data_IF_642903108660
#
_entry.id   IF_642903108660
#
_cell.length_a   1.000
_cell.length_b   1.000
_cell.length_c   1.000
_cell.angle_alpha   90.00
_cell.angle_beta   90.00
_cell.angle_gamma   90.00
#
_symmetry.space_group_name_H-M   'P 1'
#
loop_
_entity.id
_entity.type
_entity.pdbx_description
1 polymer ?
#
# COMPACT_ATOMS: atom_id res chain seq x y z
N UNK A 1 -13.48 -10.39 -1.43
CA UNK A 1 -12.83 -10.95 0.14
C UNK A 1 -11.23 -11.15 -0.35
N UNK A 2 -10.53 -10.36 0.89
CA UNK A 2 -9.23 -10.21 1.01
C UNK A 2 -8.50 -11.13 1.66
N UNK A 3 -7.10 -11.60 0.56
CA UNK A 3 -6.45 -12.72 0.76
C UNK A 3 -4.68 -11.92 0.72
N UNK A 4 -4.06 -12.72 1.22
CA UNK A 4 -2.51 -12.42 0.32
C UNK A 4 -2.47 -12.34 -1.12
N UNK A 5 -1.46 -11.76 -1.42
CA UNK A 5 -1.45 -11.77 -2.77
C UNK A 5 -0.51 -13.39 -3.24
N UNK A 6 -1.15 -13.92 -4.33
CA UNK A 6 -0.54 -15.12 -5.39
C UNK A 6 0.56 -14.66 -6.49
N UNK A 7 1.14 -15.47 -6.75
CA UNK A 7 2.15 -15.14 -7.97
C UNK A 7 1.25 -14.83 -9.29
N UNK A 8 -0.23 -15.67 -9.56
CA UNK A 8 -0.94 -15.33 -10.90
C UNK A 8 -1.21 -13.74 -10.36
N UNK A 9 -1.30 -13.03 -9.22
CA UNK A 9 -1.94 -11.57 -9.36
C UNK A 9 -0.91 -10.96 -9.73
N UNK A 10 0.59 -10.91 -9.77
CA UNK A 10 1.78 -10.22 -10.37
C UNK A 10 1.21 -9.32 -11.19
N UNK A 11 0.92 -9.61 -12.51
CA UNK A 11 0.25 -8.67 -13.46
C UNK A 11 -1.14 -7.66 -13.43
N UNK A 12 -1.59 -7.99 -12.56
CA UNK A 12 -2.42 -7.11 -12.22
C UNK A 12 -1.71 -6.15 -10.53
N UNK A 13 -1.43 -6.56 -10.08
CA UNK A 13 -0.80 -5.80 -9.02
C UNK A 13 0.25 -4.65 -9.94
N UNK A 14 0.83 -4.78 -10.64
CA UNK A 14 2.20 -4.36 -11.71
C UNK A 14 0.93 -3.39 -12.30
N UNK A 15 -0.11 -3.24 -13.20
CA UNK A 15 -1.39 -2.91 -13.45
C UNK A 15 -1.21 -1.90 -12.57
N UNK A 16 -2.06 -2.13 -11.09
CA UNK A 16 -2.41 -0.65 -10.03
C UNK A 16 -1.70 -0.14 -9.79
N UNK A 17 -0.15 -0.31 -9.41
CA UNK A 17 1.21 0.29 -9.36
C UNK A 17 0.87 1.42 -10.35
N UNK A 18 1.12 1.08 -11.70
CA UNK A 18 1.17 2.04 -12.61
C UNK A 18 -0.25 3.05 -12.63
N UNK A 19 -1.73 2.53 -12.23
CA UNK A 19 -2.75 3.02 -12.38
C UNK A 19 -2.28 4.42 -11.42
N UNK A 20 -2.42 4.06 -10.28
CA UNK A 20 -1.67 4.82 -8.91
C UNK A 20 -0.90 5.93 -9.41
N UNK A 21 0.23 5.65 -10.01
CA UNK A 21 1.45 6.48 -10.31
C UNK A 21 0.79 7.48 -11.26
N UNK A 22 0.04 7.30 -12.37
CA UNK A 22 -0.40 8.14 -13.37
C UNK A 22 -1.72 8.89 -12.79
N UNK A 23 -2.27 8.48 -11.59
CA UNK A 23 -2.92 9.22 -10.59
C UNK A 23 -2.41 10.42 -10.27
N UNK A 24 -1.35 10.02 -9.60
CA UNK A 24 -0.60 10.56 -8.70
C UNK A 24 0.45 11.64 -9.49
N UNK A 25 0.29 11.54 -11.05
CA UNK A 25 1.45 12.25 -11.98
C UNK A 25 2.63 11.53 -11.94
N UNK A 26 2.94 10.42 -11.71
CA UNK A 26 4.13 10.30 -11.11
C UNK A 26 4.33 8.80 -12.16
N UNK A 27 3.72 8.67 -13.12
CA UNK A 27 3.74 7.79 -14.23
C UNK A 27 4.97 7.34 -14.57
N UNK A 28 6.30 8.49 -15.17
CA UNK A 28 7.31 8.31 -15.23
C UNK A 28 8.52 8.07 -14.53
N UNK A 29 8.23 7.64 -13.32
CA UNK A 29 8.81 7.49 -12.33
C UNK A 29 8.59 5.76 -11.83
N UNK A 30 8.18 5.17 -12.78
CA UNK A 30 7.60 3.57 -12.46
C UNK A 30 8.44 2.98 -13.23
N UNK A 31 9.80 1.97 -12.47
CA UNK A 31 10.31 1.38 -13.24
C UNK A 31 9.89 -0.19 -12.86
N UNK A 32 8.73 -0.50 -12.05
CA UNK A 32 8.59 -1.81 -11.23
C UNK A 32 8.35 -2.80 -12.96
N UNK A 33 9.22 -4.31 -12.95
CA UNK A 33 8.23 -5.03 -13.65
C UNK A 33 7.63 -6.00 -13.07
N UNK A 34 6.95 -6.99 -13.76
CA UNK A 34 6.56 -7.96 -12.84
C UNK A 34 7.54 -8.70 -12.21
N UNK A 35 8.70 -9.56 -13.29
CA UNK A 35 9.83 -9.91 -12.40
C UNK A 35 10.27 -9.52 -11.21
N UNK A 36 10.60 -8.19 -11.18
CA UNK A 36 11.04 -7.70 -9.69
C UNK A 36 9.90 -7.68 -8.96
N UNK A 37 8.69 -7.36 -9.47
CA UNK A 37 8.07 -7.32 -8.42
C UNK A 37 7.85 -8.99 -7.68
N UNK A 38 7.77 -10.29 -8.08
CA UNK A 38 7.53 -11.38 -8.15
C UNK A 38 8.82 -11.95 -7.65
N UNK A 39 9.71 -11.16 -7.75
CA UNK A 39 11.15 -12.00 -6.73
C UNK A 39 10.92 -10.99 -5.52
N UNK A 40 10.67 -9.90 -5.29
CA UNK A 40 10.32 -9.49 -4.03
C UNK A 40 9.20 -10.11 -3.08
N UNK A 41 8.10 -10.10 -3.89
CA UNK A 41 6.83 -11.05 -2.58
C UNK A 41 7.30 -12.31 -2.71
N UNK A 42 7.58 -13.04 -3.52
CA UNK A 42 7.45 -14.83 -3.54
C UNK A 42 9.03 -14.78 -3.78
N UNK A 43 9.85 -14.61 -3.84
CA UNK A 43 11.32 -15.20 -3.40
C UNK A 43 11.96 -15.79 -2.41
N UNK A 44 13.39 -15.82 -2.00
CA UNK A 44 13.54 -16.27 -0.38
C UNK A 44 13.82 -14.72 -0.02
N UNK A 45 13.04 -15.06 1.31
CA UNK A 45 13.41 -14.09 2.29
C UNK A 45 12.65 -12.99 2.18
N UNK A 46 11.24 -12.93 1.52
CA UNK A 46 10.89 -11.71 1.21
C UNK A 46 10.60 -10.62 2.17
N UNK A 47 10.83 -9.39 1.70
CA UNK A 47 10.56 -8.03 3.05
C UNK A 47 9.49 -6.94 2.65
N UNK A 48 9.11 -7.43 1.39
CA UNK A 48 7.79 -6.68 1.42
C UNK A 48 6.48 -8.02 1.32
N UNK A 49 5.49 -7.55 1.32
CA UNK A 49 3.99 -8.38 1.26
C UNK A 49 3.04 -7.35 0.24
N UNK A 50 2.13 -8.30 -0.05
CA UNK A 50 0.99 -7.53 -0.75
C UNK A 50 -0.61 -8.36 -0.26
N UNK A 51 -1.65 -7.43 0.13
CA UNK A 51 -2.70 -7.73 0.28
C UNK A 51 -3.55 -7.53 -0.47
N UNK A 52 -4.39 -8.40 -1.11
CA UNK A 52 -5.19 -7.97 -2.33
C UNK A 52 -6.60 -8.34 -1.96
N UNK A 53 -7.50 -7.37 -2.54
CA UNK A 53 -8.78 -7.67 -2.45
C UNK A 53 -9.54 -7.98 -4.28
N UNK A 54 -10.69 -8.96 -3.66
CA UNK A 54 -11.01 -9.30 -5.03
C UNK A 54 -12.11 -9.34 -5.63
N UNK A 55 -12.32 -8.73 -6.57
CA UNK A 55 -13.59 -8.17 -7.57
C UNK A 55 -14.93 -8.97 -7.30
N UNK A 56 -14.44 -10.16 -7.16
CA UNK A 56 -15.59 -11.18 -7.25
C UNK A 56 -16.22 -11.19 -8.79
N UNK A 57 -15.12 -11.55 -9.37
CA UNK A 57 -15.22 -12.16 -10.69
C UNK A 57 -14.25 -12.70 -11.66
N UNK A 58 -12.66 -12.94 -10.81
CA UNK A 58 -11.79 -13.46 -10.82
C UNK A 58 -10.59 -12.47 -10.86
N UNK A 59 -10.88 -10.78 -10.89
CA UNK A 59 -9.81 -10.14 -10.83
C UNK A 59 -9.58 -9.37 -9.60
N UNK A 60 -8.86 -8.22 -9.30
CA UNK A 60 -8.37 -7.60 -8.47
C UNK A 60 -9.42 -6.56 -8.26
N UNK A 61 -9.99 -5.84 -7.49
CA UNK A 61 -10.48 -4.57 -7.04
C UNK A 61 -9.71 -3.72 -6.31
N UNK A 62 -8.76 -4.40 -5.36
CA UNK A 62 -7.70 -3.26 -5.08
C UNK A 62 -6.51 -4.11 -4.37
N UNK A 63 -5.37 -3.66 -4.03
CA UNK A 63 -4.44 -3.76 -2.98
C UNK A 63 -3.66 -3.04 -1.94
N UNK A 64 -3.01 -3.47 -0.92
CA UNK A 64 -2.24 -3.28 -0.45
C UNK A 64 -0.80 -3.80 -0.03
N UNK A 65 0.39 -2.88 -0.79
CA UNK A 65 1.55 -3.63 -0.59
C UNK A 65 2.27 -2.87 0.72
N UNK A 66 2.81 -3.56 1.54
CA UNK A 66 3.31 -3.37 2.89
C UNK A 66 4.70 -3.84 3.23
N UNK A 67 5.39 -3.22 4.43
CA UNK A 67 5.78 -4.29 5.00
C UNK A 67 6.59 -3.55 6.64
N UNK A 68 7.30 -4.41 7.08
CA UNK A 68 7.43 -4.44 8.80
C UNK A 68 8.22 -3.18 9.15
N UNK A 69 8.22 -2.70 9.63
CA UNK A 69 8.62 -1.54 10.83
C UNK A 69 8.94 -1.99 12.49
N UNK A 70 9.83 -2.02 12.44
CA UNK A 70 10.07 -1.61 14.15
C UNK A 70 10.49 -0.25 14.40
N UNK A 71 9.49 0.26 15.95
CA UNK A 71 9.43 0.98 16.87
C UNK A 71 10.55 1.06 17.93
N UNK A 72 11.69 0.79 18.19
CA UNK A 72 12.58 1.46 19.58
C UNK A 72 11.97 2.19 20.52
N UNK A 73 11.10 2.45 20.46
CA UNK A 73 10.27 3.49 21.58
C UNK A 73 9.15 2.47 22.40
N UNK A 74 8.52 2.12 21.34
CA UNK A 74 7.67 1.09 21.22
C UNK A 74 7.85 -0.34 21.85
N UNK A 75 9.22 -0.65 21.13
CA UNK A 75 9.42 -2.27 21.49
C UNK A 75 8.48 -3.28 20.62
N UNK A 76 8.12 -2.54 19.36
CA UNK A 76 6.94 -3.53 18.78
C UNK A 76 7.27 -3.21 17.24
N UNK A 77 7.01 -4.66 16.76
CA UNK A 77 6.60 -4.30 15.32
C UNK A 77 5.68 -3.55 14.49
N UNK A 78 5.84 -2.70 13.76
CA UNK A 78 4.80 -1.66 12.64
C UNK A 78 4.55 -2.26 11.45
N UNK A 79 3.69 -1.62 10.66
CA UNK A 79 3.25 -1.56 9.17
C UNK A 79 3.71 -0.25 8.50
N UNK A 80 4.79 -0.68 7.65
CA UNK A 80 4.81 0.81 6.52
C UNK A 80 3.89 0.07 5.54
N UNK A 81 3.05 0.73 5.13
CA UNK A 81 2.13 0.89 3.87
C UNK A 81 2.71 1.42 2.86
N UNK A 82 3.13 1.14 1.86
CA UNK A 82 3.66 1.84 0.39
C UNK A 82 3.08 2.34 -0.27
N UNK A 83 2.12 1.06 -0.65
CA UNK A 83 0.93 1.54 -1.71
C UNK A 83 -0.64 0.94 -1.14
N UNK A 84 -1.45 1.98 -1.42
CA UNK A 84 -2.99 1.59 -0.97
C UNK A 84 -3.45 1.74 -2.62
N UNK A 85 -4.37 1.16 -3.37
CA UNK A 85 -5.20 1.16 -4.46
C UNK A 85 -6.64 0.74 -4.67
N UNK A 86 -7.62 1.38 -4.79
CA UNK A 86 -8.76 0.94 -5.42
C UNK A 86 -9.38 1.33 -6.89
N UNK A 87 -9.42 0.34 -7.33
CA UNK A 87 -9.34 0.63 -8.81
C UNK A 87 -10.96 1.50 -9.38
N UNK A 88 -11.14 2.51 -9.66
CA UNK A 88 -11.90 3.38 -9.96
C UNK A 88 -13.58 2.60 -9.51
N UNK A 89 -13.80 1.68 -10.23
CA UNK A 89 -15.09 0.90 -10.42
C UNK A 89 -15.11 0.28 -9.23
N UNK A 90 -14.35 0.14 -8.58
CA UNK A 90 -14.74 -0.48 -7.07
C UNK A 90 -14.78 0.37 -6.00
N UNK A 91 -14.45 1.51 -6.14
CA UNK A 91 -14.70 2.63 -5.11
C UNK A 91 -15.71 3.10 -4.85
N UNK A 92 -16.15 3.59 -3.43
CA UNK A 92 -17.49 4.04 -2.62
C UNK A 92 -17.76 2.22 -1.96
N UNK A 93 -17.17 1.38 -1.44
CA UNK A 93 -17.80 -0.11 -1.69
C UNK A 93 -16.82 0.22 -0.04
N UNK A 94 -16.23 0.84 0.55
CA UNK A 94 -15.74 0.43 1.75
C UNK A 94 -14.12 -0.40 1.60
N UNK A 95 -13.85 -0.82 0.46
CA UNK A 95 -11.96 -1.48 0.22
C UNK A 95 -11.17 -0.73 0.62
N UNK A 96 -10.98 0.11 0.45
CA UNK A 96 -9.83 1.00 1.26
C UNK A 96 -9.99 1.02 2.56
N UNK A 97 -11.07 1.00 3.50
CA UNK A 97 -11.47 1.27 4.38
C UNK A 97 -10.87 -0.38 5.44
N UNK A 98 -11.36 -1.41 4.26
CA UNK A 98 -11.16 -2.79 4.94
C UNK A 98 -9.81 -3.44 4.58
N UNK A 99 -9.29 -2.92 3.25
CA UNK A 99 -7.76 -3.11 3.74
C UNK A 99 -6.84 -2.36 4.68
N UNK A 100 -7.11 -1.40 4.91
CA UNK A 100 -6.58 -0.72 6.54
C UNK A 100 -7.11 -1.33 7.55
N UNK A 101 -8.06 -1.75 7.83
CA UNK A 101 -8.78 -2.52 8.69
C UNK A 101 -7.77 -4.05 9.32
N UNK A 102 -8.10 -4.55 7.85
CA UNK A 102 -7.26 -5.86 8.05
C UNK A 102 -5.78 -5.96 8.11
N UNK A 103 -5.34 -4.69 7.85
CA UNK A 103 -3.62 -4.51 7.78
C UNK A 103 -2.92 -3.94 9.82
N UNK A 104 -4.33 -3.55 10.30
CA UNK A 104 -4.16 -3.14 11.96
C UNK A 104 -4.41 -4.17 12.22
N UNK A 105 -5.15 -4.99 11.76
CA UNK A 105 -4.94 -6.33 12.57
C UNK A 105 -3.73 -7.01 12.50
N UNK A 106 -3.37 -6.72 11.82
CA UNK A 106 -1.54 -7.75 11.77
C UNK A 106 -0.28 -7.05 12.47
N UNK A 107 -0.69 -5.91 13.51
CA UNK A 107 0.35 -5.47 14.29
C UNK A 107 -0.17 -4.71 15.63
N UNK A 108 0.66 -4.48 16.75
CA UNK A 108 0.15 -4.30 17.59
C UNK A 108 1.19 -2.96 17.82
N UNK A 109 1.83 -2.58 16.90
CA UNK A 109 2.38 -1.13 16.58
C UNK A 109 1.87 0.17 15.67
N UNK A 110 2.50 0.76 15.03
CA UNK A 110 2.28 1.57 14.17
C UNK A 110 1.61 1.28 12.86
N UNK A 111 0.57 1.84 12.34
CA UNK A 111 0.59 1.17 10.64
C UNK A 111 0.50 2.64 10.23
N UNK A 112 1.46 3.06 9.27
CA UNK A 112 2.06 4.32 8.67
C UNK A 112 1.86 4.41 7.42
N UNK A 113 2.15 5.51 6.70
CA UNK A 113 1.79 5.71 5.21
C UNK A 113 2.27 7.50 4.96
N UNK A 114 2.70 7.22 3.23
CA UNK A 114 2.76 8.58 3.09
C UNK A 114 1.27 9.46 2.31
N UNK A 115 1.25 9.92 1.89
CA UNK A 115 0.01 10.68 1.13
C UNK A 115 0.86 12.23 0.63
N UNK A 116 0.15 12.73 -0.65
CA UNK A 116 0.95 13.90 -1.28
C UNK A 116 0.15 14.68 -0.95
N UNK A 117 0.98 15.72 -0.36
CA UNK A 117 -0.03 16.71 0.24
C UNK A 117 -0.99 17.44 -1.13
N UNK A 118 -0.95 17.51 -1.79
CA UNK A 118 -2.32 17.88 -2.84
C UNK A 118 -3.39 17.20 -2.69
N UNK A 119 -3.40 16.10 -2.64
CA UNK A 119 -4.44 14.87 -2.59
C UNK A 119 -5.49 14.74 -1.23
N UNK A 120 -6.29 16.06 -1.92
CA UNK A 120 -7.02 16.94 -0.65
C UNK A 120 -7.88 15.53 -0.06
N UNK A 121 -8.63 14.79 -1.57
CA UNK A 121 -9.49 13.42 -0.86
C UNK A 121 -9.04 12.19 -0.04
N UNK A 122 -7.82 11.93 -0.13
CA UNK A 122 -7.21 11.15 0.74
C UNK A 122 -6.90 11.52 1.87
N UNK A 123 -6.23 12.76 2.20
CA UNK A 123 -6.36 13.44 2.96
C UNK A 123 -7.57 13.58 4.33
N UNK A 124 -8.32 14.03 3.76
CA UNK A 124 -9.72 14.04 4.20
C UNK A 124 -10.23 12.80 4.82
N UNK A 125 -10.23 11.88 3.68
CA UNK A 125 -10.26 10.05 4.26
C UNK A 125 -9.46 9.83 5.38
N UNK A 126 -8.23 10.00 5.26
CA UNK A 126 -7.80 9.26 6.31
C UNK A 126 -8.08 10.29 7.64
N UNK A 127 -8.06 11.57 8.07
CA UNK A 127 -8.74 12.16 8.85
C UNK A 127 -9.75 11.58 9.63
N UNK A 128 -10.84 11.28 8.44
CA UNK A 128 -11.70 10.50 9.26
C UNK A 128 -12.16 9.20 10.03
N UNK A 129 -11.02 8.61 9.09
CA UNK A 129 -10.32 7.31 9.91
C UNK A 129 -9.84 7.36 11.02
N UNK A 130 -9.51 8.73 11.81
CA UNK A 130 -8.92 8.36 12.84
C UNK A 130 -7.30 8.85 12.76
N UNK A 131 -6.98 8.47 11.29
CA UNK A 131 -5.43 8.54 10.98
C UNK A 131 -4.92 10.05 11.24
N UNK A 132 -3.51 10.57 12.10
CA UNK A 132 -2.93 12.03 12.37
C UNK A 132 -1.51 12.14 11.47
N UNK A 133 -1.48 13.17 10.98
CA UNK A 133 0.04 13.19 10.09
C UNK A 133 0.92 13.76 11.27
N UNK A 134 2.09 13.39 10.99
CA UNK A 134 3.01 13.44 12.01
C UNK A 134 3.78 14.46 12.20
N UNK A 135 3.23 15.44 12.88
CA UNK A 135 3.97 16.84 12.91
C UNK A 135 5.30 17.08 13.42
N UNK A 136 5.87 17.61 13.18
CA UNK A 136 7.45 18.09 13.65
C UNK A 136 8.73 16.42 13.26
N UNK A 137 8.59 15.54 12.38
CA UNK A 137 9.26 14.63 11.63
C UNK A 137 9.43 15.37 10.31
N UNK A 138 10.85 15.37 9.55
CA UNK A 138 11.15 15.53 8.47
C UNK A 138 11.74 14.20 7.75
N UNK A 139 11.27 13.91 6.68
CA UNK A 139 11.58 12.67 5.97
C UNK A 139 13.21 13.63 5.22
N UNK A 140 14.39 12.82 5.06
CA UNK A 140 15.20 12.75 4.68
C UNK A 140 15.57 11.75 3.95
N UNK A 141 15.47 11.94 2.41
CA UNK A 141 16.21 10.70 1.29
C UNK A 141 17.60 11.37 0.80
N UNK A 142 18.34 10.28 0.92
CA UNK A 142 19.62 10.10 0.23
C UNK A 142 19.76 9.21 -1.27
N UNK A 143 19.46 10.00 -2.34
CA UNK A 143 19.48 8.82 -2.95
C UNK A 143 19.96 9.29 -4.51
N UNK A 144 20.51 9.47 -5.29
CA UNK A 144 20.98 9.62 -6.36
C UNK A 144 20.62 9.45 -7.80
N UNK A 145 19.46 8.29 -8.04
CA UNK A 145 18.80 7.83 -8.82
C UNK A 145 17.65 8.52 -9.52
#
# INVERSE_FOLDING_TARGET
>A
MIRPAAEGDVPGLVAMIRELAEFENLADQVEITEDALAGALFGPGPVVFDTVMEDGAGGLAGHALWYRTFSTFLGKHGIWLEDIYVRPEHRRRGHATALLAHLREQTQGRLEWDVLEWNAPALDFYQRLGARPMAGWTRYRWYEG
#
